data_IF_089200482473
#
_entry.id   IF_089200482473
#
_cell.length_a   1.000
_cell.length_b   1.000
_cell.length_c   1.000
_cell.angle_alpha   90.00
_cell.angle_beta   90.00
_cell.angle_gamma   90.00
#
_symmetry.space_group_name_H-M   'P 1'
#
loop_
_entity.id
_entity.type
_entity.pdbx_description
1 polymer ?
#
# COMPACT_ATOMS: atom_id res chain seq x y z
N UNK A 1 -15.63 -3.38 16.48
CA UNK A 1 -15.24 -3.78 17.73
C UNK A 1 -16.12 -4.72 18.30
N UNK A 2 -17.38 -4.60 18.38
CA UNK A 2 -18.50 -5.39 19.18
C UNK A 2 -18.27 -7.13 18.15
N UNK A 3 -18.78 -6.82 17.02
CA UNK A 3 -18.51 -8.32 16.35
C UNK A 3 -17.18 -9.08 16.73
N UNK A 4 -16.12 -7.90 16.43
CA UNK A 4 -14.80 -8.69 16.64
C UNK A 4 -14.59 -9.99 18.04
N UNK A 5 -15.88 -9.11 19.17
CA UNK A 5 -15.32 -9.59 20.27
C UNK A 5 -16.51 -11.00 20.47
N UNK A 6 -17.33 -10.76 19.82
CA UNK A 6 -18.69 -12.16 19.29
C UNK A 6 -18.18 -13.17 18.68
N UNK A 7 -16.89 -13.03 18.13
CA UNK A 7 -16.32 -14.47 17.27
C UNK A 7 -15.04 -15.04 17.69
N UNK A 8 -15.51 -16.10 18.28
CA UNK A 8 -14.31 -16.79 18.79
C UNK A 8 -13.15 -17.27 17.73
N UNK A 9 -11.65 -17.10 18.14
CA UNK A 9 -10.51 -17.01 17.84
C UNK A 9 -10.16 -18.87 17.75
N UNK A 10 -9.55 -19.18 16.67
CA UNK A 10 -9.51 -21.00 16.33
C UNK A 10 -8.74 -20.76 17.76
N UNK A 11 -8.20 -20.59 18.21
CA UNK A 11 -7.23 -20.49 19.74
C UNK A 11 -8.14 -21.07 20.65
N UNK A 12 -9.36 -20.17 20.86
CA UNK A 12 -10.41 -20.49 22.13
C UNK A 12 -11.32 -21.46 21.35
N UNK A 13 -11.53 -21.96 19.98
CA UNK A 13 -12.04 -23.42 19.95
C UNK A 13 -11.18 -24.52 20.63
N UNK A 14 -9.96 -24.87 20.37
CA UNK A 14 -9.27 -25.41 20.37
C UNK A 14 -9.06 -25.61 21.89
N UNK A 15 -9.20 -24.66 22.77
CA UNK A 15 -9.05 -25.09 24.36
C UNK A 15 -10.88 -25.45 24.80
N UNK A 16 -11.40 -24.90 24.31
CA UNK A 16 -12.92 -25.64 24.13
C UNK A 16 -13.03 -26.80 23.83
N UNK A 17 -12.41 -27.69 22.85
CA UNK A 17 -11.86 -29.00 22.32
C UNK A 17 -10.95 -30.05 23.86
N UNK A 18 -9.82 -29.45 24.11
CA UNK A 18 -9.41 -29.66 25.30
C UNK A 18 -9.82 -30.08 26.09
N UNK A 19 -10.83 -28.75 26.94
CA UNK A 19 -11.47 -29.09 27.86
C UNK A 19 -12.99 -30.19 27.85
N UNK A 20 -13.45 -30.01 27.07
CA UNK A 20 -14.42 -30.93 26.70
C UNK A 20 -14.06 -32.39 26.61
N UNK A 21 -12.48 -32.60 27.07
CA UNK A 21 -12.40 -34.42 26.84
C UNK A 21 -11.60 -34.12 28.60
N UNK A 22 -11.12 -32.88 29.02
CA UNK A 22 -9.95 -32.86 30.29
C UNK A 22 -11.02 -33.09 31.45
N UNK A 23 -12.42 -32.13 31.39
CA UNK A 23 -12.65 -32.01 32.49
C UNK A 23 -13.43 -33.00 32.65
N UNK A 24 -14.66 -33.99 31.81
CA UNK A 24 -15.00 -35.49 31.93
C UNK A 24 -13.50 -36.10 32.99
N UNK A 25 -12.23 -36.32 32.33
CA UNK A 25 -11.45 -37.04 32.66
C UNK A 25 -11.14 -36.96 34.38
N UNK A 26 -11.14 -35.38 34.47
CA UNK A 26 -10.78 -35.04 35.70
C UNK A 26 -11.60 -34.99 36.67
N UNK A 27 -13.24 -34.85 36.37
CA UNK A 27 -14.08 -35.14 37.64
C UNK A 27 -14.34 -37.28 37.67
N UNK A 28 -13.67 -37.55 36.47
CA UNK A 28 -13.48 -39.45 36.80
C UNK A 28 -12.43 -39.45 37.72
N UNK A 29 -11.56 -38.85 37.62
CA UNK A 29 -10.28 -38.94 38.59
C UNK A 29 -10.31 -38.28 39.83
N UNK A 30 -11.44 -37.89 40.24
CA UNK A 30 -11.83 -36.93 41.42
C UNK A 30 -12.72 -37.80 41.99
N UNK A 31 -13.47 -38.71 41.38
CA UNK A 31 -14.64 -39.64 42.14
C UNK A 31 -13.90 -40.72 42.43
N UNK A 32 -13.12 -41.47 41.49
CA UNK A 32 -11.90 -42.74 41.97
C UNK A 32 -11.07 -42.13 43.03
N UNK A 33 -10.74 -41.00 43.16
CA UNK A 33 -10.25 -40.80 44.60
C UNK A 33 -10.57 -40.74 45.79
N UNK A 34 -12.03 -40.39 45.83
CA UNK A 34 -13.39 -40.02 46.96
C UNK A 34 -13.40 -41.22 46.80
N UNK A 35 -13.89 -42.38 46.13
CA UNK A 35 -13.79 -43.41 46.55
C UNK A 35 -12.94 -44.67 47.08
N UNK A 36 -11.45 -44.51 46.44
CA UNK A 36 -9.79 -45.21 47.01
C UNK A 36 -9.82 -44.63 48.89
N UNK A 37 -10.31 -43.63 48.87
CA UNK A 37 -9.84 -42.70 50.31
C UNK A 37 -11.17 -43.40 51.38
N UNK A 38 -12.67 -43.33 50.73
CA UNK A 38 -13.60 -44.46 51.44
C UNK A 38 -13.06 -45.67 51.98
N UNK A 39 -12.61 -46.80 50.77
CA UNK A 39 -12.50 -47.88 50.73
C UNK A 39 -11.09 -48.11 51.65
N UNK A 40 -10.15 -47.14 51.88
CA UNK A 40 -9.01 -47.24 52.74
C UNK A 40 -9.41 -47.06 54.64
N UNK A 41 -10.50 -47.00 54.64
CA UNK A 41 -10.98 -45.97 55.99
C UNK A 41 -11.26 -45.28 56.42
N UNK A 42 -10.67 -44.21 55.75
CA UNK A 42 -10.65 -42.90 56.00
C UNK A 42 -12.12 -42.32 56.03
N UNK A 43 -11.96 -41.48 57.07
CA UNK A 43 -13.54 -40.53 56.95
C UNK A 43 -14.20 -40.00 56.07
N UNK A 44 -15.48 -39.74 55.54
CA UNK A 44 -15.72 -38.95 54.33
C UNK A 44 -15.74 -38.12 54.04
N UNK A 45 -15.52 -36.81 55.11
CA UNK A 45 -14.67 -35.72 55.19
C UNK A 45 -13.36 -35.34 54.47
N UNK A 46 -12.87 -36.63 55.10
CA UNK A 46 -11.42 -36.08 54.67
C UNK A 46 -11.25 -37.19 53.08
N UNK A 47 -11.72 -38.16 52.47
CA UNK A 47 -11.99 -38.34 51.37
C UNK A 47 -12.29 -37.64 50.39
N UNK A 48 -13.72 -36.61 50.96
CA UNK A 48 -14.40 -35.83 49.92
C UNK A 48 -13.64 -34.73 49.53
N UNK A 49 -12.72 -34.53 50.44
CA UNK A 49 -11.60 -33.27 50.28
C UNK A 49 -10.76 -33.40 49.94
N UNK A 50 -10.38 -34.82 49.38
CA UNK A 50 -9.20 -35.33 48.43
C UNK A 50 -9.70 -35.34 47.08
N UNK A 51 -11.26 -35.62 46.95
CA UNK A 51 -11.91 -35.55 45.55
C UNK A 51 -12.06 -33.99 45.02
N UNK A 52 -12.39 -32.80 46.18
CA UNK A 52 -12.38 -32.05 45.65
C UNK A 52 -10.90 -30.47 45.57
N UNK A 53 -9.85 -31.66 46.23
CA UNK A 53 -9.00 -31.29 45.63
C UNK A 53 -8.50 -31.36 44.37
N UNK A 54 -8.57 -32.68 43.66
CA UNK A 54 -8.39 -33.18 42.41
C UNK A 54 -8.83 -32.07 41.77
N UNK A 55 -10.16 -31.24 42.08
CA UNK A 55 -11.07 -30.72 40.90
C UNK A 55 -10.66 -29.45 40.85
N UNK A 56 -10.41 -28.90 41.89
CA UNK A 56 -9.25 -27.45 41.93
C UNK A 56 -8.21 -27.50 41.47
N UNK A 57 -7.61 -28.22 41.67
CA UNK A 57 -5.46 -28.47 41.05
C UNK A 57 -6.13 -28.42 39.54
N UNK A 58 -7.14 -28.82 39.45
CA UNK A 58 -7.22 -29.40 37.83
C UNK A 58 -7.77 -28.46 36.66
N UNK A 59 -8.35 -27.23 37.00
CA UNK A 59 -9.23 -26.28 36.62
C UNK A 59 -8.49 -25.67 35.63
N UNK A 60 -8.57 -26.01 34.55
CA UNK A 60 -7.91 -25.51 33.17
C UNK A 60 -8.70 -23.90 32.70
N UNK A 61 -8.93 -23.02 34.00
CA UNK A 61 -9.23 -21.62 34.23
C UNK A 61 -8.09 -20.69 33.25
N UNK A 62 -7.13 -21.05 33.42
CA UNK A 62 -6.21 -20.01 32.78
C UNK A 62 -6.24 -20.50 31.39
N UNK A 63 -6.47 -21.24 30.69
CA UNK A 63 -6.85 -21.31 29.32
C UNK A 63 -8.09 -21.15 28.89
N UNK A 64 -9.32 -20.96 29.33
CA UNK A 64 -10.43 -20.25 29.08
C UNK A 64 -10.55 -19.29 29.43
N UNK A 65 -9.71 -17.83 30.08
CA UNK A 65 -9.96 -16.74 30.20
C UNK A 65 -8.56 -16.28 29.49
N UNK A 66 -8.09 -16.80 29.34
CA UNK A 66 -6.45 -15.82 29.10
C UNK A 66 -6.43 -15.77 27.48
N UNK A 67 -7.39 -16.42 26.55
CA UNK A 67 -7.64 -16.09 25.14
C UNK A 67 -8.41 -14.93 24.97
N UNK A 68 -9.97 -15.05 25.94
CA UNK A 68 -10.29 -13.86 25.40
C UNK A 68 -9.60 -12.21 26.00
N UNK A 69 -9.10 -12.37 27.25
CA UNK A 69 -8.60 -11.71 27.66
C UNK A 69 -7.40 -10.72 26.62
N UNK A 70 -6.48 -12.20 25.85
CA UNK A 70 -5.51 -11.03 25.10
C UNK A 70 -6.31 -10.33 23.59
N UNK A 71 -7.58 -11.47 23.38
CA UNK A 71 -7.82 -10.76 21.84
C UNK A 71 -8.54 -9.30 22.78
N UNK A 72 -9.07 -9.16 23.88
CA UNK A 72 -9.88 -7.93 24.18
C UNK A 72 -8.36 -6.66 23.97
N UNK A 73 -7.45 -7.34 24.71
CA UNK A 73 -5.94 -6.26 25.08
C UNK A 73 -5.75 -5.85 23.69
N UNK A 74 -5.17 -6.96 22.71
CA UNK A 74 -4.65 -6.56 21.38
C UNK A 74 -6.09 -5.64 20.59
N UNK A 75 -6.98 -5.59 20.54
CA UNK A 75 -8.11 -5.27 19.49
C UNK A 75 -8.10 -3.94 20.54
N UNK A 76 -8.27 -3.58 22.07
CA UNK A 76 -7.81 -2.26 22.54
C UNK A 76 -6.48 -1.83 21.84
N UNK A 77 -5.85 -2.18 21.85
CA UNK A 77 -4.48 -1.91 21.63
C UNK A 77 -3.93 -0.85 20.18
N UNK A 78 -4.80 -2.04 18.78
CA UNK A 78 -5.22 -1.77 17.64
C UNK A 78 -6.11 -0.65 17.66
N UNK A 79 -7.44 -0.72 18.18
CA UNK A 79 -8.35 0.45 18.34
C UNK A 79 -7.46 2.01 18.64
N UNK A 80 -6.68 1.94 20.02
CA UNK A 80 -5.55 2.72 20.26
C UNK A 80 -4.95 3.36 18.73
N UNK A 81 -4.04 2.86 18.26
CA UNK A 81 -3.86 2.90 17.06
C UNK A 81 -4.35 3.18 15.58
N UNK A 82 -5.98 3.43 15.77
CA UNK A 82 -6.54 3.31 14.37
C UNK A 82 -7.05 2.28 13.82
N UNK A 83 -6.49 0.56 14.16
CA UNK A 83 -6.68 -0.38 13.46
C UNK A 83 -7.80 -1.40 14.30
N UNK A 84 -8.59 -1.35 12.90
CA UNK A 84 -9.78 -2.10 13.63
C UNK A 84 -10.16 -3.52 12.67
N UNK A 85 -10.04 -4.57 13.73
CA UNK A 85 -10.32 -5.72 13.17
C UNK A 85 -11.57 -6.24 13.38
N UNK A 86 -12.34 -6.22 12.31
CA UNK A 86 -13.01 -7.30 12.51
C UNK A 86 -13.70 -8.26 13.00
N UNK A 87 -12.40 -9.43 13.18
CA UNK A 87 -13.07 -10.81 13.85
C UNK A 87 -11.93 -11.06 14.54
N UNK A 88 -11.84 -11.72 15.91
CA UNK A 88 -10.69 -11.90 16.44
C UNK A 88 -9.88 -13.08 15.58
N UNK A 89 -10.17 -13.54 14.76
CA UNK A 89 -9.70 -14.40 13.99
C UNK A 89 -8.37 -13.60 13.21
N UNK A 90 -9.03 -12.64 12.75
CA UNK A 90 -8.14 -11.24 11.69
C UNK A 90 -7.11 -10.99 12.28
N UNK A 91 -7.15 -10.67 13.74
CA UNK A 91 -6.27 -10.57 14.81
C UNK A 91 -4.97 -11.60 15.08
N UNK A 92 -5.79 -12.97 15.15
CA UNK A 92 -4.77 -13.82 15.38
C UNK A 92 -3.34 -14.19 14.32
N UNK A 93 -4.48 -13.84 12.95
CA UNK A 93 -3.61 -14.28 11.69
C UNK A 93 -3.12 -13.63 10.73
N UNK A 94 -3.29 -11.67 11.40
CA UNK A 94 -1.93 -11.05 11.19
C UNK A 94 -0.64 -11.18 11.96
N UNK A 95 -0.65 -12.02 13.10
CA UNK A 95 0.50 -12.02 13.48
C UNK A 95 1.47 -13.45 13.21
N UNK A 96 0.61 -13.87 12.12
CA UNK A 96 1.07 -14.82 11.37
C UNK A 96 1.56 -14.67 9.97
N UNK A 97 1.27 -13.44 8.68
CA UNK A 97 1.54 -12.99 7.92
C UNK A 97 2.97 -12.92 7.50
N UNK A 98 3.49 -13.56 6.95
CA UNK A 98 4.69 -14.22 5.84
C UNK A 98 4.88 -12.94 4.84
N UNK A 99 3.91 -12.57 3.94
CA UNK A 99 3.68 -11.94 2.63
C UNK A 99 2.84 -11.05 2.88
N UNK A 100 3.36 -9.70 2.73
CA UNK A 100 2.70 -8.52 2.43
C UNK A 100 2.85 -7.82 0.94
N UNK A 101 1.09 -7.75 0.28
CA UNK A 101 1.64 -7.26 -0.81
C UNK A 101 0.45 -5.27 -1.19
N UNK A 102 1.73 -5.09 -1.31
CA UNK A 102 0.99 -3.30 -1.44
C UNK A 102 0.81 -3.29 -3.16
N UNK A 103 -0.37 -1.93 -2.91
CA UNK A 103 -0.49 -1.73 -4.01
C UNK A 103 0.53 -0.45 -4.62
N UNK A 104 0.54 -0.43 -5.46
CA UNK A 104 1.76 0.66 -6.21
C UNK A 104 1.11 2.33 -5.54
N UNK A 105 0.06 2.34 -6.38
CA UNK A 105 -0.66 3.89 -6.22
C UNK A 105 -1.72 4.43 -5.49
N UNK A 106 -0.67 5.39 -4.69
CA UNK A 106 -1.66 6.18 -3.53
C UNK A 106 -1.58 5.23 -2.28
N UNK A 107 -0.65 3.98 -2.08
CA UNK A 107 -0.30 3.22 -0.90
C UNK A 107 1.42 3.56 -0.83
N UNK A 108 2.46 2.95 -2.02
CA UNK A 108 3.74 3.29 -1.69
C UNK A 108 3.88 4.39 -2.76
N UNK A 109 3.08 5.12 -3.30
CA UNK A 109 3.45 6.10 -4.03
C UNK A 109 2.45 7.13 -3.82
N UNK A 110 2.86 8.72 -4.01
CA UNK A 110 1.09 9.22 -3.31
C UNK A 110 -0.23 9.54 -4.27
N UNK A 111 0.17 8.73 -5.15
CA UNK A 111 -1.61 8.78 -6.09
C UNK A 111 -1.96 9.67 -6.99
N UNK A 112 -0.62 10.23 -7.28
CA UNK A 112 -1.10 11.96 -7.85
C UNK A 112 0.63 12.43 -8.50
N UNK A 113 0.09 12.04 -9.92
CA UNK A 113 1.89 12.34 -10.60
C UNK A 113 1.86 13.38 -10.69
N UNK A 114 3.11 14.24 -10.35
CA UNK A 114 3.79 15.66 -10.62
C UNK A 114 4.87 15.58 -11.45
N UNK A 115 5.54 16.92 -11.62
CA UNK A 115 6.39 17.10 -12.46
C UNK A 115 7.83 16.79 -11.99
N UNK A 116 8.39 16.12 -12.34
CA UNK A 116 9.46 15.58 -11.41
C UNK A 116 10.95 16.41 -12.12
N UNK A 117 10.70 16.49 -13.18
CA UNK A 117 11.92 17.03 -14.23
C UNK A 117 11.74 18.16 -15.32
N UNK A 118 12.21 18.90 -15.92
CA UNK A 118 12.23 19.97 -16.89
C UNK A 118 13.31 20.11 -17.64
N UNK A 119 13.45 19.36 -18.80
CA UNK A 119 15.03 19.57 -19.76
C UNK A 119 14.46 20.66 -20.70
N UNK A 120 14.69 21.61 -20.62
CA UNK A 120 13.98 22.84 -21.99
C UNK A 120 15.10 22.59 -23.30
N UNK A 121 14.47 22.47 -24.25
CA UNK A 121 15.79 22.55 -25.48
C UNK A 121 17.21 23.89 -25.78
N UNK A 122 17.80 23.96 -26.64
CA UNK A 122 18.19 24.99 -26.63
C UNK A 122 17.87 26.12 -27.37
N UNK A 123 17.93 27.11 -26.52
CA UNK A 123 17.41 28.66 -26.59
C UNK A 123 15.97 28.64 -26.44
N UNK A 124 15.22 27.72 -25.21
CA UNK A 124 14.27 27.93 -24.45
C UNK A 124 14.34 27.62 -23.19
N UNK A 125 13.28 28.47 -22.23
CA UNK A 125 13.77 28.96 -21.33
C UNK A 125 12.50 27.72 -19.90
N UNK A 126 13.06 27.57 -18.95
CA UNK A 126 12.02 26.42 -17.98
C UNK A 126 11.10 26.80 -18.35
N UNK A 127 11.13 28.30 -17.96
CA UNK A 127 9.70 28.78 -17.67
C UNK A 127 8.70 29.09 -19.06
N UNK A 128 9.44 29.28 -20.34
CA UNK A 128 8.32 29.12 -21.68
C UNK A 128 8.15 28.09 -21.35
N UNK A 129 9.08 26.71 -21.88
CA UNK A 129 8.28 25.16 -21.91
C UNK A 129 6.94 25.09 -20.91
N UNK A 130 6.86 25.33 -19.80
CA UNK A 130 6.02 25.06 -18.82
C UNK A 130 5.41 25.86 -19.29
N UNK A 131 5.15 27.00 -19.89
CA UNK A 131 3.79 28.03 -20.01
C UNK A 131 3.08 27.55 -21.00
N UNK A 132 4.19 27.44 -22.11
CA UNK A 132 3.46 26.64 -23.56
C UNK A 132 3.01 25.07 -23.48
N UNK A 133 3.06 24.36 -22.34
CA UNK A 133 2.94 23.06 -22.27
C UNK A 133 1.72 23.13 -21.07
N UNK A 134 1.21 24.35 -20.24
CA UNK A 134 -0.02 24.90 -19.82
C UNK A 134 -0.66 25.40 -20.64
N UNK A 135 -0.64 26.49 -21.44
CA UNK A 135 -1.77 26.39 -22.37
C UNK A 135 -1.83 25.33 -23.50
N UNK A 136 -1.02 24.25 -23.78
CA UNK A 136 -1.85 22.95 -24.30
C UNK A 136 -3.05 22.44 -23.58
N UNK A 137 -1.92 21.65 -22.21
CA UNK A 137 -2.68 21.15 -21.30
C UNK A 137 -3.70 21.38 -20.59
N UNK A 138 -4.02 23.06 -20.49
CA UNK A 138 -5.37 23.73 -19.77
C UNK A 138 -7.14 22.91 -20.54
N UNK A 139 -6.67 22.15 -21.32
CA UNK A 139 -8.11 21.63 -22.15
C UNK A 139 -8.12 20.19 -22.24
N UNK A 140 -7.19 19.93 -21.51
CA UNK A 140 -6.93 18.59 -21.15
C UNK A 140 -7.53 17.54 -19.93
N UNK A 141 -8.21 16.26 -20.31
CA UNK A 141 -8.51 16.18 -18.70
C UNK A 141 -7.82 14.68 -18.40
N UNK A 142 -6.63 14.70 -19.01
CA UNK A 142 -5.43 13.64 -18.63
C UNK A 142 -4.84 13.86 -17.35
N UNK A 143 -4.55 12.48 -16.67
CA UNK A 143 -4.62 13.21 -15.32
C UNK A 143 -2.87 13.57 -15.40
N UNK A 144 -2.02 13.37 -16.36
CA UNK A 144 -0.56 13.92 -16.64
C UNK A 144 -0.75 15.41 -16.78
N UNK A 145 -1.97 15.28 -17.19
CA UNK A 145 -2.40 17.44 -17.55
C UNK A 145 -2.33 18.33 -16.27
N UNK A 146 -2.62 17.20 -15.35
CA UNK A 146 -2.81 17.99 -13.75
C UNK A 146 -2.02 18.43 -13.19
N UNK A 147 -1.11 17.62 -13.20
CA UNK A 147 0.49 17.72 -13.18
C UNK A 147 1.17 18.85 -13.42
N UNK A 148 1.25 18.95 -14.88
CA UNK A 148 1.52 20.65 -15.38
C UNK A 148 1.12 21.74 -14.95
N UNK A 149 -0.47 21.34 -15.17
CA UNK A 149 -0.92 22.72 -14.67
C UNK A 149 -0.85 23.27 -12.68
N UNK A 150 -0.42 22.18 -12.00
CA UNK A 150 -0.22 22.05 -10.65
C UNK A 150 1.12 23.26 -10.85
N UNK A 151 1.93 22.82 -11.23
CA UNK A 151 3.68 23.06 -11.41
C UNK A 151 3.34 24.34 -12.00
N UNK A 152 2.86 24.65 -12.91
CA UNK A 152 2.67 26.11 -13.47
C UNK A 152 2.28 27.07 -12.97
N UNK A 153 1.00 26.54 -12.22
CA UNK A 153 0.09 27.37 -10.80
C UNK A 153 1.19 27.40 -9.71
N UNK A 154 1.92 26.71 -9.21
CA UNK A 154 2.85 26.58 -8.21
C UNK A 154 4.27 28.00 -8.28
N UNK A 155 4.42 27.88 -9.90
CA UNK A 155 5.29 29.21 -9.74
C UNK A 155 4.52 30.89 -10.53
N UNK A 156 3.30 30.36 -10.60
CA UNK A 156 2.51 31.61 -10.72
C UNK A 156 2.97 32.13 -12.22
N UNK A 157 2.70 30.94 -13.36
CA UNK A 157 2.54 30.73 -14.50
C UNK A 157 1.42 31.50 -14.96
N UNK A 158 1.08 32.03 -15.83
CA UNK A 158 -0.03 32.28 -16.63
C UNK A 158 0.02 31.65 -18.17
N UNK A 159 -1.19 31.07 -18.35
CA UNK A 159 -1.09 30.67 -19.77
C UNK A 159 -2.21 31.41 -20.64
N UNK A 160 -1.73 31.65 -22.08
CA UNK A 160 -2.62 32.23 -22.68
C UNK A 160 -3.85 31.22 -23.49
N UNK A 161 -4.40 31.23 -23.72
CA UNK A 161 -5.92 30.60 -24.57
C UNK A 161 -5.24 29.72 -25.66
N UNK A 162 -5.79 28.54 -26.06
CA UNK A 162 -5.41 28.22 -27.54
C UNK A 162 -6.98 27.76 -28.13
N UNK A 163 -6.62 27.69 -29.73
CA UNK A 163 -7.92 27.62 -29.95
C UNK A 163 -7.82 25.96 -31.28
N UNK A 164 -8.53 25.43 -31.65
CA UNK A 164 -8.06 23.99 -32.50
C UNK A 164 -7.88 23.05 -31.09
N UNK A 165 -8.44 23.22 -30.15
CA UNK A 165 -7.57 22.09 -29.03
C UNK A 165 -7.95 20.63 -29.63
N UNK A 166 -7.17 19.48 -30.01
CA UNK A 166 -7.71 18.38 -30.19
C UNK A 166 -6.68 17.17 -29.54
N UNK A 167 -7.21 16.54 -28.81
CA UNK A 167 -6.72 15.15 -28.41
C UNK A 167 -6.59 14.03 -28.84
N UNK A 168 -5.48 13.47 -29.24
CA UNK A 168 -5.25 12.94 -30.06
C UNK A 168 -4.95 11.39 -29.63
N UNK A 169 -5.50 10.08 -29.46
CA UNK A 169 -5.34 9.49 -28.61
C UNK A 169 -4.43 8.14 -29.01
N UNK A 170 -3.51 7.98 -27.80
CA UNK A 170 -2.26 7.48 -27.92
C UNK A 170 -1.43 8.11 -28.18
N UNK A 171 -1.17 9.44 -28.68
CA UNK A 171 -0.63 10.05 -29.61
C UNK A 171 -0.04 11.29 -28.40
N UNK A 172 -0.89 12.21 -28.49
CA UNK A 172 -0.72 13.46 -27.53
C UNK A 172 -1.90 14.32 -27.74
N UNK A 173 -1.08 15.30 -28.07
CA UNK A 173 -2.16 17.08 -27.99
C UNK A 173 -1.73 17.79 -29.32
N UNK A 174 -2.75 18.76 -29.49
CA UNK A 174 -2.53 19.71 -30.53
C UNK A 174 -3.15 20.99 -30.20
N UNK A 175 -2.65 21.83 -30.63
CA UNK A 175 -3.83 23.05 -30.06
C UNK A 175 -3.14 24.33 -31.16
N UNK A 176 -4.27 25.51 -32.09
CA UNK A 176 -3.31 26.56 -31.76
C UNK A 176 -2.95 27.56 -31.10
N UNK A 177 -2.11 28.16 -30.68
CA UNK A 177 -1.30 29.86 -29.96
C UNK A 177 -1.53 30.40 -30.54
N UNK A 178 -2.53 31.19 -31.58
CA UNK A 178 -2.73 32.14 -32.24
C UNK A 178 -2.31 31.70 -34.01
N UNK A 179 -1.28 32.34 -34.50
CA UNK A 179 -1.13 31.61 -35.63
C UNK A 179 0.61 30.19 -35.42
N UNK A 180 0.30 30.36 -34.34
CA UNK A 180 1.24 29.01 -34.53
C UNK A 180 0.88 27.50 -33.75
N UNK A 181 1.01 26.68 -33.84
CA UNK A 181 0.89 25.29 -33.78
C UNK A 181 1.62 24.83 -32.60
N UNK A 182 0.71 24.53 -31.42
CA UNK A 182 1.66 23.59 -30.00
C UNK A 182 1.33 21.95 -30.63
N UNK A 183 2.26 21.21 -30.10
CA UNK A 183 1.93 20.03 -30.04
C UNK A 183 2.87 19.30 -28.37
N UNK A 184 2.05 18.61 -28.20
CA UNK A 184 2.62 18.05 -26.64
C UNK A 184 2.46 16.02 -26.66
N UNK A 185 3.13 15.42 -26.62
CA UNK A 185 2.80 14.23 -26.46
C UNK A 185 3.83 13.08 -26.20
N UNK A 186 3.75 11.63 -26.55
CA UNK A 186 4.65 10.73 -26.56
C UNK A 186 5.83 11.64 -27.47
N UNK A 187 7.24 10.48 -27.24
CA UNK A 187 8.24 10.58 -27.92
C UNK A 187 8.22 10.26 -29.10
N UNK A 188 7.14 8.93 -29.59
CA UNK A 188 7.30 8.25 -30.77
C UNK A 188 6.79 9.18 -31.33
N UNK A 189 5.50 10.03 -30.76
CA UNK A 189 4.33 10.75 -31.89
C UNK A 189 5.19 12.11 -32.42
N UNK A 190 5.98 12.75 -31.24
CA UNK A 190 6.78 14.19 -31.27
C UNK A 190 7.85 14.04 -32.50
N UNK A 191 8.81 12.47 -32.37
CA UNK A 191 9.75 12.69 -32.74
C UNK A 191 8.86 12.46 -34.75
N UNK A 192 7.98 12.13 -35.10
CA UNK A 192 7.14 12.06 -36.30
C UNK A 192 7.19 13.72 -36.75
N UNK A 193 6.88 14.36 -36.02
CA UNK A 193 6.82 15.92 -36.30
C UNK A 193 7.76 17.19 -36.38
N UNK A 194 8.93 16.82 -35.23
CA UNK A 194 9.87 18.01 -34.75
C UNK A 194 11.17 16.80 -34.60
N UNK A 195 12.20 17.71 -35.08
CA UNK A 195 13.46 17.18 -35.06
C UNK A 195 13.99 17.09 -33.25
N UNK A 196 13.87 15.79 -33.02
CA UNK A 196 14.55 15.48 -31.68
C UNK A 196 15.97 15.40 -32.05
N UNK A 197 16.86 16.24 -30.22
CA UNK A 197 18.07 15.99 -30.47
C UNK A 197 18.54 14.68 -29.85
N UNK A 198 19.60 14.05 -30.56
CA UNK A 198 20.14 13.01 -29.63
C UNK A 198 20.10 12.59 -27.91
N UNK A 199 20.91 14.21 -27.81
CA UNK A 199 21.13 14.24 -26.03
C UNK A 199 19.57 14.04 -25.63
N UNK A 200 18.56 15.05 -25.94
CA UNK A 200 17.28 14.95 -25.60
C UNK A 200 16.49 13.33 -25.88
N UNK A 201 16.88 12.43 -26.48
CA UNK A 201 16.14 12.00 -26.78
C UNK A 201 16.94 10.76 -26.27
N UNK A 202 17.97 10.89 -25.70
CA UNK A 202 18.82 9.96 -24.69
C UNK A 202 18.23 10.19 -23.25
N UNK A 203 17.98 11.38 -22.55
CA UNK A 203 17.53 12.26 -21.43
C UNK A 203 16.29 11.37 -21.41
N UNK A 204 15.19 11.32 -22.15
CA UNK A 204 13.88 11.02 -22.58
C UNK A 204 13.92 9.57 -22.00
N UNK A 205 14.59 8.83 -23.07
CA UNK A 205 14.67 7.34 -22.66
C UNK A 205 15.29 7.02 -20.52
N UNK A 206 16.51 7.53 -20.50
CA UNK A 206 16.76 7.27 -18.98
C UNK A 206 15.19 8.10 -18.19
N UNK A 207 14.62 8.99 -18.47
CA UNK A 207 13.90 9.31 -17.58
C UNK A 207 12.68 7.86 -17.77
N UNK A 208 12.82 7.40 -18.65
CA UNK A 208 11.26 6.33 -18.78
C UNK A 208 12.13 4.87 -17.96
N UNK A 209 13.17 4.77 -18.16
CA UNK A 209 14.43 3.73 -17.07
C UNK A 209 13.98 3.98 -15.47
N UNK A 210 13.65 5.37 -15.36
CA UNK A 210 13.68 5.40 -13.74
C UNK A 210 12.28 5.52 -13.63
N UNK A 211 11.11 4.90 -14.28
CA UNK A 211 9.95 5.17 -14.16
C UNK A 211 9.09 6.43 -14.40
N UNK A 212 9.66 7.11 -15.52
CA UNK A 212 8.83 8.52 -15.24
C UNK A 212 8.31 8.71 -16.68
N UNK A 213 7.39 9.37 -16.89
CA UNK A 213 6.68 9.67 -18.07
C UNK A 213 7.28 10.59 -18.42
N UNK A 214 8.05 10.99 -20.09
CA UNK A 214 8.89 11.78 -20.23
C UNK A 214 7.45 12.42 -21.19
N UNK A 215 7.64 13.46 -21.40
CA UNK A 215 6.08 13.95 -22.34
C UNK A 215 6.83 15.51 -22.94
N UNK A 216 7.11 15.06 -24.90
CA UNK A 216 7.67 15.84 -25.39
C UNK A 216 6.90 16.88 -26.02
N UNK A 217 7.43 18.47 -26.28
CA UNK A 217 6.65 19.78 -26.31
C UNK A 217 7.32 20.01 -27.66
N UNK A 218 6.26 20.92 -28.73
CA UNK A 218 6.82 21.15 -29.50
C UNK A 218 6.30 22.36 -30.41
N UNK A 219 6.40 23.14 -30.75
CA UNK A 219 5.37 24.93 -31.55
C UNK A 219 6.07 25.06 -32.98
N UNK A 220 5.34 24.80 -33.48
CA UNK A 220 5.67 25.20 -35.30
C UNK A 220 6.44 24.03 -35.99
N UNK A 221 7.01 22.79 -35.42
CA UNK A 221 8.03 21.75 -35.45
C UNK A 221 9.03 21.76 -35.14
N UNK A 222 9.38 22.75 -33.90
CA UNK A 222 10.71 23.01 -33.02
C UNK A 222 10.26 22.28 -31.74
N UNK A 223 11.23 21.41 -31.18
CA UNK A 223 10.92 21.08 -30.03
C UNK A 223 11.26 22.13 -28.78
N UNK A 224 10.40 21.69 -28.04
CA UNK A 224 10.65 23.17 -26.93
C UNK A 224 11.22 22.35 -25.68
N UNK A 225 11.25 21.22 -25.56
CA UNK A 225 11.90 20.10 -24.79
C UNK A 225 11.07 19.38 -24.24
N UNK A 226 11.78 18.69 -23.04
CA UNK A 226 10.87 17.47 -22.09
C UNK A 226 10.58 17.81 -21.06
N UNK A 227 9.11 17.40 -20.30
CA UNK A 227 8.68 17.51 -19.14
C UNK A 227 8.50 16.62 -18.60
N UNK A 228 8.74 15.69 -17.75
CA UNK A 228 8.88 14.19 -16.86
C UNK A 228 8.03 14.39 -15.94
N UNK A 229 6.97 13.27 -15.99
CA UNK A 229 5.81 13.53 -15.04
C UNK A 229 5.83 11.86 -14.38
N UNK A 230 5.96 11.77 -13.05
CA UNK A 230 5.25 10.31 -12.08
C UNK A 230 5.02 10.68 -11.32
N UNK A 231 4.43 9.76 -10.62
CA UNK A 231 3.83 9.47 -9.40
C UNK A 231 5.07 9.15 -8.23
N UNK A 232 5.11 9.86 -7.31
CA UNK A 232 6.56 9.65 -6.24
C UNK A 232 6.19 8.97 -5.13
N UNK A 233 7.19 8.15 -4.75
CA UNK A 233 7.12 7.22 -3.87
C UNK A 233 7.33 8.00 -2.63
N UNK A 234 5.89 8.04 -1.64
CA UNK A 234 6.08 8.24 -0.25
C UNK A 234 7.47 8.51 0.24
N UNK A 235 7.49 9.39 1.34
CA UNK A 235 8.73 9.39 1.98
C UNK A 235 9.32 8.62 2.84
N UNK A 236 7.83 8.14 3.42
CA UNK A 236 8.04 6.80 4.35
C UNK A 236 7.64 5.47 4.06
N UNK A 237 7.48 5.44 2.69
CA UNK A 237 7.47 3.93 1.87
C UNK A 237 8.93 3.21 2.27
N UNK A 238 9.92 3.77 1.44
CA UNK A 238 10.67 3.22 1.81
C UNK A 238 11.37 2.34 3.12
N UNK A 239 11.27 2.84 4.38
CA UNK A 239 11.46 3.17 5.77
C UNK A 239 10.09 1.95 5.95
N UNK A 240 8.99 1.70 5.84
CA UNK A 240 7.70 1.17 6.41
C UNK A 240 8.20 -0.21 5.43
N UNK A 241 9.03 0.01 4.37
CA UNK A 241 9.20 -1.92 3.83
C UNK A 241 10.24 -2.04 4.30
N UNK A 242 11.24 -1.50 5.00
CA UNK A 242 12.29 -2.02 5.20
C UNK A 242 11.94 -2.67 6.85
N UNK A 243 10.52 -1.87 7.75
CA UNK A 243 9.92 -2.28 8.44
C UNK A 243 9.52 -3.65 8.93
N UNK A 244 8.97 -4.01 7.43
CA UNK A 244 8.31 -5.28 7.30
C UNK A 244 9.26 -6.13 7.36
N UNK A 245 10.08 -5.71 6.50
CA UNK A 245 11.39 -7.40 6.26
C UNK A 245 11.76 -7.17 7.33
N UNK A 246 12.12 -6.13 8.43
CA UNK A 246 12.93 -6.71 9.55
C UNK A 246 12.40 -7.43 10.89
N UNK A 247 10.01 -7.29 10.43
CA UNK A 247 9.81 -8.54 11.09
C UNK A 247 10.29 -9.98 10.35
N UNK A 248 10.38 -10.25 9.15
CA UNK A 248 10.45 -11.49 8.53
C UNK A 248 9.19 -11.32 7.90
N UNK A 249 8.99 -10.58 6.92
CA UNK A 249 7.61 -10.44 6.24
C UNK A 249 8.15 -10.40 4.90
N UNK A 250 7.91 -11.02 4.04
CA UNK A 250 8.40 -10.79 2.26
C UNK A 250 7.33 -9.47 1.63
N UNK A 251 7.70 -8.48 1.11
CA UNK A 251 7.04 -6.93 1.03
C UNK A 251 6.89 -7.34 -0.89
N UNK A 252 5.63 -7.52 -1.42
CA UNK A 252 5.44 -7.50 -2.86
C UNK A 252 4.80 -6.35 -3.15
N UNK A 253 5.33 -5.42 -4.44
CA UNK A 253 3.97 -4.46 -5.05
C UNK A 253 3.71 -5.24 -5.97
N UNK A 254 2.19 -4.60 -6.07
CA UNK A 254 1.55 -4.97 -7.11
C UNK A 254 1.05 -3.75 -7.66
N UNK A 255 1.01 -3.41 -9.45
CA UNK A 255 0.87 -2.80 -9.97
C UNK A 255 -0.12 -3.05 -11.41
N UNK A 256 -0.46 -2.48 -12.11
CA UNK A 256 -0.73 -2.29 -13.40
C UNK A 256 -0.28 -1.85 -14.66
N UNK A 257 1.52 -1.27 -13.95
CA UNK A 257 2.06 -0.50 -14.52
C UNK A 257 3.00 -1.49 -15.72
N UNK A 258 3.70 -0.90 -16.83
CA UNK A 258 4.61 -2.00 -17.76
C UNK A 258 5.69 -2.37 -16.67
N UNK A 259 6.28 -3.43 -17.31
CA UNK A 259 7.60 -4.13 -15.74
C UNK A 259 8.66 -3.19 -15.61
N UNK A 260 9.00 -2.24 -16.22
CA UNK A 260 9.93 -1.50 -16.41
C UNK A 260 9.83 -0.20 -15.02
N UNK A 261 8.91 0.24 -15.33
CA UNK A 261 8.31 1.00 -14.60
C UNK A 261 8.06 0.55 -13.47
N UNK A 262 7.23 -0.80 -12.80
CA UNK A 262 7.19 -1.52 -11.82
C UNK A 262 8.86 -1.71 -11.29
N UNK A 263 9.57 -2.53 -11.94
CA UNK A 263 11.41 -2.56 -11.37
C UNK A 263 11.66 -1.14 -11.02
N UNK A 264 11.67 -0.36 -11.52
CA UNK A 264 12.77 1.07 -11.17
C UNK A 264 11.39 1.34 -10.00
N UNK A 265 10.16 1.74 -10.05
CA UNK A 265 9.54 1.54 -8.22
C UNK A 265 10.00 1.17 -7.75
N UNK A 266 10.04 -0.38 -7.67
CA UNK A 266 10.03 -1.52 -6.68
C UNK A 266 11.44 -1.59 -6.12
N UNK A 267 12.35 -1.27 -7.43
CA UNK A 267 13.88 -1.12 -6.64
C UNK A 267 14.04 0.23 -5.29
N UNK A 268 13.52 1.19 -5.59
CA UNK A 268 13.39 2.50 -4.74
C UNK A 268 12.72 2.58 -3.53
N UNK A 269 11.69 1.78 -3.83
CA UNK A 269 10.68 1.80 -2.40
C UNK A 269 11.29 -0.01 -1.29
N UNK A 270 12.19 -0.63 -2.40
CA UNK A 270 12.86 -1.83 -1.56
C UNK A 270 12.43 -3.11 -1.71
N UNK A 271 11.22 -3.24 -2.18
CA UNK A 271 10.29 -4.27 -2.19
C UNK A 271 11.10 -5.98 -2.45
N UNK A 272 10.92 -6.96 -2.42
CA UNK A 272 11.53 -8.14 -2.66
C UNK A 272 10.98 -8.26 -4.04
N UNK A 273 9.41 -7.97 -4.77
CA UNK A 273 8.88 -8.52 -5.85
C UNK A 273 8.24 -7.44 -6.34
#
# INVERSE_FOLDING_TARGET
VSDAAATKAPIAKIADRVSSVFVPAVITIAIITTIVWLLTGHEAGYALARGISVLVISCPCALGLATPVAIMVGNGMGAKNGILFKTAVSLEEAGKVQIVALDKTGTITNGQPEVTDIFPADDVSENDLLTLAYALEKKSEHPLAKAILEKAASLGLTAQEVTEFQALPGNGLSAKLGASTLIGGSMKYISTLAAVSPSLMNQAEKLAEAGKTPLLFAKDGKLLGIIAVADVIKPDSAQAVKELQNMGIQVVMLTGDNERTARAIGAQAGVDQ
#
